data_IF_077057201887
#
_entry.id   IF_077057201887
#
_cell.length_a   1.000
_cell.length_b   1.000
_cell.length_c   1.000
_cell.angle_alpha   90.00
_cell.angle_beta   90.00
_cell.angle_gamma   90.00
#
_symmetry.space_group_name_H-M   'P 1'
#
loop_
_entity.id
_entity.type
_entity.pdbx_description
1 polymer ?
#
# COMPACT_ATOMS: atom_id res chain seq x y z
N UNK A 1 -5.09 -26.05 -25.49
CA UNK A 1 -4.80 -25.19 -23.89
C UNK A 1 -6.54 -24.95 -23.36
N UNK A 2 -7.09 -25.44 -22.36
CA UNK A 2 -8.62 -25.97 -22.56
C UNK A 2 -9.70 -24.84 -22.23
N UNK A 3 -10.09 -24.54 -23.10
CA UNK A 3 -11.38 -23.13 -23.10
C UNK A 3 -12.27 -23.17 -22.04
N UNK A 4 -12.27 -24.30 -21.15
CA UNK A 4 -13.05 -24.95 -19.47
C UNK A 4 -12.64 -24.11 -18.40
N UNK A 5 -11.02 -23.57 -18.54
CA UNK A 5 -10.43 -23.44 -17.22
C UNK A 5 -10.83 -21.35 -16.62
N UNK A 6 -10.98 -21.19 -17.72
CA UNK A 6 -11.24 -19.58 -17.90
C UNK A 6 -13.11 -18.76 -17.06
N UNK A 7 -13.52 -19.36 -17.73
CA UNK A 7 -15.36 -19.09 -16.99
C UNK A 7 -14.97 -20.26 -15.75
N UNK A 8 -14.33 -21.28 -15.54
CA UNK A 8 -14.35 -21.42 -13.55
C UNK A 8 -13.75 -20.75 -13.04
N UNK A 9 -12.76 -20.54 -13.66
CA UNK A 9 -11.81 -19.48 -12.85
C UNK A 9 -12.52 -18.31 -12.46
N UNK A 10 -13.20 -17.46 -13.16
CA UNK A 10 -13.98 -16.31 -12.73
C UNK A 10 -15.31 -16.46 -11.79
N UNK A 11 -15.87 -17.54 -12.46
CA UNK A 11 -16.74 -17.65 -11.26
C UNK A 11 -16.62 -18.12 -9.36
N UNK A 12 -15.76 -18.54 -9.62
CA UNK A 12 -15.22 -18.57 -8.50
C UNK A 12 -14.46 -17.45 -8.09
N UNK A 13 -14.03 -16.52 -8.47
CA UNK A 13 -13.55 -15.33 -8.10
C UNK A 13 -14.97 -14.62 -7.77
N UNK A 14 -15.83 -15.07 -8.25
CA UNK A 14 -17.15 -13.59 -7.80
C UNK A 14 -17.73 -14.78 -7.34
N UNK A 15 -17.84 -15.99 -6.72
CA UNK A 15 -18.15 -16.69 -5.47
C UNK A 15 -17.43 -16.02 -4.02
N UNK A 16 -16.04 -15.69 -4.28
CA UNK A 16 -14.98 -15.01 -3.15
C UNK A 16 -16.06 -13.92 -2.67
N UNK A 17 -15.97 -13.06 -4.02
CA UNK A 17 -16.68 -11.37 -3.85
C UNK A 17 -17.82 -11.43 -3.15
N UNK A 18 -19.02 -12.58 -3.55
CA UNK A 18 -20.21 -12.54 -3.48
C UNK A 18 -20.37 -13.04 -1.57
N UNK A 19 -19.33 -13.74 -1.45
CA UNK A 19 -19.64 -14.61 0.20
C UNK A 19 -19.02 -13.12 1.19
N UNK A 20 -18.01 -12.22 0.57
CA UNK A 20 -17.55 -11.39 1.45
C UNK A 20 -18.61 -10.04 1.47
N UNK A 21 -19.53 -10.13 0.47
CA UNK A 21 -21.04 -8.94 0.33
C UNK A 21 -21.93 -9.61 1.47
N UNK A 22 -21.84 -10.61 1.28
CA UNK A 22 -23.53 -11.28 1.80
C UNK A 22 -23.47 -11.93 3.33
N UNK A 23 -21.89 -12.10 3.58
CA UNK A 23 -21.55 -12.88 5.14
C UNK A 23 -21.33 -11.95 5.93
N UNK A 24 -22.55 -11.84 7.36
CA UNK A 24 -21.88 -10.67 8.69
C UNK A 24 -20.53 -11.48 9.80
N UNK A 25 -19.96 -12.77 9.09
CA UNK A 25 -19.04 -13.14 9.51
C UNK A 25 -18.11 -12.04 9.66
N UNK A 26 -17.09 -11.24 10.67
CA UNK A 26 -15.62 -10.99 10.41
C UNK A 26 -14.71 -12.09 10.15
N UNK A 27 -14.52 -13.27 10.72
CA UNK A 27 -13.71 -14.42 9.91
C UNK A 27 -13.86 -14.83 8.88
N UNK A 28 -15.29 -15.00 7.83
CA UNK A 28 -15.44 -15.01 6.77
C UNK A 28 -14.95 -14.08 5.44
N UNK A 29 -15.03 -12.45 6.57
CA UNK A 29 -14.28 -11.53 5.59
C UNK A 29 -12.97 -11.43 5.13
N UNK A 30 -12.44 -11.62 6.34
CA UNK A 30 -11.25 -12.20 7.25
C UNK A 30 -10.23 -12.83 5.60
N UNK A 31 -10.75 -14.28 5.75
CA UNK A 31 -10.07 -15.51 4.78
C UNK A 31 -10.89 -15.06 3.34
N UNK A 32 -12.07 -14.67 2.88
CA UNK A 32 -12.08 -14.30 1.64
C UNK A 32 -10.88 -12.82 1.04
N UNK A 33 -10.66 -12.00 2.50
CA UNK A 33 -9.55 -11.02 1.72
C UNK A 33 -8.17 -11.31 1.42
N UNK A 34 -8.04 -12.59 2.29
CA UNK A 34 -6.55 -13.51 2.21
C UNK A 34 -6.73 -14.02 1.11
N UNK A 35 -8.08 -14.70 0.70
CA UNK A 35 -7.66 -15.68 -0.29
C UNK A 35 -7.66 -14.57 -1.96
N UNK A 36 -8.34 -13.63 -1.73
CA UNK A 36 -8.15 -12.59 -2.98
C UNK A 36 -6.75 -11.77 -2.98
N UNK A 37 -6.41 -11.66 -2.16
CA UNK A 37 -5.01 -11.25 -1.88
C UNK A 37 -4.03 -12.21 -2.39
N UNK A 38 -4.05 -12.97 -2.20
CA UNK A 38 -3.07 -14.61 -2.56
C UNK A 38 -3.31 -14.47 -4.00
N UNK A 39 -4.75 -14.47 -5.04
CA UNK A 39 -4.93 -14.36 -5.97
C UNK A 39 -3.94 -13.30 -7.09
N UNK A 40 -4.45 -11.85 -6.96
CA UNK A 40 -4.07 -11.08 -6.95
C UNK A 40 -2.10 -11.21 -7.63
N UNK A 41 -1.27 -11.92 -6.81
CA UNK A 41 -0.51 -12.18 -7.02
C UNK A 41 0.28 -12.92 -8.55
N UNK A 42 -1.09 -13.74 -9.14
CA UNK A 42 -0.90 -14.37 -10.70
C UNK A 42 -1.47 -13.05 -11.59
N UNK A 43 -0.68 -12.64 -12.68
CA UNK A 43 -1.03 -12.15 -13.81
C UNK A 43 -2.47 -12.69 -14.54
N UNK A 44 -3.03 -13.92 -14.35
CA UNK A 44 -4.18 -14.81 -15.22
C UNK A 44 -5.50 -14.25 -14.06
N UNK A 45 -5.76 -13.74 -13.02
CA UNK A 45 -6.08 -13.23 -12.62
C UNK A 45 -6.82 -11.82 -12.56
N UNK A 46 -5.53 -11.24 -13.34
CA UNK A 46 -6.22 -9.42 -13.49
C UNK A 46 -7.41 -8.97 -13.88
N UNK A 47 -7.56 -9.33 -15.06
CA UNK A 47 -8.72 -9.13 -16.04
C UNK A 47 -9.70 -9.31 -14.90
N UNK A 48 -10.24 -10.76 -14.75
CA UNK A 48 -11.16 -11.13 -13.97
C UNK A 48 -11.28 -10.16 -11.83
N UNK A 49 -10.00 -9.87 -11.45
CA UNK A 49 -10.27 -9.22 -10.46
C UNK A 49 -10.60 -7.91 -10.83
N UNK A 50 -10.02 -7.17 -11.81
CA UNK A 50 -10.60 -5.45 -12.25
C UNK A 50 -12.28 -5.95 -12.18
N UNK A 51 -12.58 -7.02 -12.71
CA UNK A 51 -14.14 -7.26 -13.74
C UNK A 51 -14.83 -6.99 -12.06
N UNK A 52 -14.46 -7.91 -11.51
CA UNK A 52 -15.27 -8.03 -10.20
C UNK A 52 -14.92 -6.96 -8.73
N UNK A 53 -14.40 -5.54 -9.79
CA UNK A 53 -13.83 -4.45 -8.68
C UNK A 53 -13.43 -4.53 -7.50
N UNK A 54 -12.13 -5.61 -7.36
CA UNK A 54 -11.41 -6.12 -6.55
C UNK A 54 -10.84 -5.22 -5.72
N UNK A 55 -10.05 -4.16 -6.52
CA UNK A 55 -9.11 -3.12 -6.73
C UNK A 55 -9.61 -2.29 -5.50
N UNK A 56 -10.75 -1.67 -6.07
CA UNK A 56 -11.66 -1.00 -4.95
C UNK A 56 -12.26 -1.26 -3.46
N UNK A 57 -12.39 -2.93 -3.69
CA UNK A 57 -12.73 -3.60 -2.44
C UNK A 57 -11.43 -3.21 -1.47
N UNK A 58 -10.31 -3.77 -2.13
CA UNK A 58 -9.11 -3.46 -1.14
C UNK A 58 -8.84 -2.26 -1.24
N UNK A 59 -9.36 -1.07 -1.56
CA UNK A 59 -8.88 0.20 -1.10
C UNK A 59 -10.46 0.77 0.11
N UNK A 60 -11.13 -0.01 0.03
CA UNK A 60 -12.37 0.43 1.15
C UNK A 60 -12.06 -0.20 2.48
N UNK A 61 -10.67 -1.22 2.16
CA UNK A 61 -10.55 -2.32 3.51
C UNK A 61 -9.43 -1.32 4.39
N UNK A 62 -8.50 -0.24 3.21
CA UNK A 62 -7.89 1.11 4.24
C UNK A 62 -8.25 1.97 5.29
N UNK A 63 -9.19 1.43 4.92
CA UNK A 63 -10.15 2.43 6.44
C UNK A 63 -10.82 1.85 6.98
N UNK A 64 -11.11 0.68 7.23
CA UNK A 64 -11.52 -0.25 8.15
C UNK A 64 -11.03 -0.14 9.61
N UNK A 65 -11.67 -0.68 11.14
CA UNK A 65 -10.71 -0.61 12.10
C UNK A 65 -10.41 -2.04 11.82
N UNK A 66 -10.53 -2.64 11.49
CA UNK A 66 -10.44 -4.19 11.46
C UNK A 66 -8.97 -4.47 10.88
N UNK A 67 -7.72 -4.17 11.47
CA UNK A 67 -6.41 -4.23 10.71
C UNK A 67 -6.04 -5.89 10.09
N UNK A 68 -6.75 -6.83 10.22
CA UNK A 68 -6.62 -7.88 9.38
C UNK A 68 -7.25 -7.34 8.21
N UNK A 69 -8.30 -6.60 7.79
CA UNK A 69 -9.10 -6.10 6.51
C UNK A 69 -7.34 -5.15 5.91
N UNK A 70 -7.41 -4.09 6.97
CA UNK A 70 -6.42 -3.31 6.46
C UNK A 70 -5.23 -3.90 6.09
N UNK A 71 -4.18 -5.23 6.57
CA UNK A 71 -3.48 -5.70 5.90
C UNK A 71 -3.86 -6.59 4.62
N UNK A 72 -4.69 -6.92 4.67
CA UNK A 72 -5.16 -8.08 3.57
C UNK A 72 -5.32 -7.27 2.37
N UNK A 73 -5.88 -6.03 2.75
CA UNK A 73 -6.06 -5.00 1.58
C UNK A 73 -5.25 -4.21 1.10
N UNK A 74 -4.02 -4.14 1.94
CA UNK A 74 -2.91 -3.44 1.66
C UNK A 74 -2.22 -4.31 0.90
N UNK A 75 -1.91 -5.49 1.23
CA UNK A 75 -1.36 -6.71 0.61
C UNK A 75 -1.95 -6.93 -0.70
N UNK A 76 -3.16 -7.20 -0.93
CA UNK A 76 -3.22 -7.20 -2.29
C UNK A 76 -3.35 -6.38 -3.01
N UNK A 77 -3.55 -4.95 -2.91
CA UNK A 77 -3.20 -4.04 -3.51
C UNK A 77 -1.74 -3.78 -3.93
N UNK A 78 -1.04 -3.94 -3.11
CA UNK A 78 0.33 -4.18 -2.94
C UNK A 78 0.88 -5.41 -4.78
N UNK A 79 0.15 -6.35 -4.48
CA UNK A 79 -0.19 -7.79 -5.60
C UNK A 79 -0.22 -7.01 -6.60
N UNK A 80 -1.97 -6.20 -6.64
CA UNK A 80 -1.97 -5.88 -8.11
C UNK A 80 -1.29 -4.34 -8.65
N UNK A 81 -1.00 -3.36 -7.98
CA UNK A 81 0.44 -2.55 -8.51
C UNK A 81 1.06 -2.46 -9.17
N UNK A 82 1.71 -4.63 -9.40
CA UNK A 82 2.77 -4.38 -10.55
C UNK A 82 2.10 -4.44 -11.98
N UNK A 83 0.76 -4.35 -11.76
CA UNK A 83 0.33 -4.51 -13.08
C UNK A 83 -0.02 -2.80 -13.76
N UNK A 84 -0.48 -2.76 -14.42
CA UNK A 84 -0.20 -1.27 -15.38
C UNK A 84 -1.54 -1.12 -15.24
N UNK A 85 -2.90 -1.71 -15.61
CA UNK A 85 -4.39 -1.41 -16.26
C UNK A 85 -4.88 -1.37 -14.41
N UNK A 86 -4.19 -2.43 -13.34
CA UNK A 86 -4.61 -2.22 -11.78
C UNK A 86 -4.14 -1.25 -11.25
N UNK A 87 -3.27 -0.61 -11.42
CA UNK A 87 -2.23 0.82 -11.36
C UNK A 87 -3.55 2.16 -11.63
N UNK A 88 -3.53 2.01 -12.99
CA UNK A 88 -4.17 3.21 -13.31
C UNK A 88 -5.59 2.75 -12.37
N UNK A 89 -6.51 2.15 -12.22
CA UNK A 89 -7.49 1.75 -11.32
C UNK A 89 -7.26 2.56 -9.89
N UNK A 90 -6.33 2.04 -9.52
CA UNK A 90 -6.12 2.37 -8.04
C UNK A 90 -5.88 3.69 -7.83
N UNK A 91 -4.95 4.80 -9.06
CA UNK A 91 -4.80 5.91 -9.20
C UNK A 91 -6.33 6.60 -9.28
N UNK A 92 -7.06 6.23 -9.72
CA UNK A 92 -8.01 6.47 -10.44
C UNK A 92 -9.52 7.08 -8.97
N UNK A 93 -9.12 5.90 -7.92
CA UNK A 93 -10.05 5.66 -7.28
C UNK A 93 -9.27 6.36 -5.56
N UNK A 94 -8.04 7.04 -6.46
CA UNK A 94 -7.80 8.33 -4.86
C UNK A 94 -6.56 7.14 -4.24
N UNK A 95 -6.12 6.37 -4.98
CA UNK A 95 -5.63 4.99 -3.96
C UNK A 95 -4.23 5.86 -3.55
N UNK A 96 -3.31 6.90 -4.11
CA UNK A 96 -2.13 7.47 -3.51
C UNK A 96 -2.26 8.08 -2.00
N UNK A 97 -3.87 8.26 -1.70
CA UNK A 97 -4.05 9.06 -0.08
C UNK A 97 -4.21 8.27 0.90
N UNK A 98 -5.14 7.06 0.26
CA UNK A 98 -5.34 5.79 1.06
C UNK A 98 -4.42 4.84 1.18
N UNK A 99 -3.38 4.78 0.66
CA UNK A 99 -1.95 4.09 1.03
C UNK A 99 -1.10 4.66 1.59
N UNK A 100 -0.82 5.85 1.57
CA UNK A 100 -0.33 6.81 2.46
C UNK A 100 -0.26 6.99 3.82
N UNK A 101 -1.48 7.10 4.00
CA UNK A 101 -2.20 6.94 5.16
C UNK A 101 -1.77 5.54 6.24
N UNK A 102 -1.87 4.40 5.33
CA UNK A 102 -1.31 3.15 5.85
C UNK A 102 0.37 3.07 6.11
N UNK A 103 0.82 4.07 5.67
CA UNK A 103 2.49 3.93 6.47
C UNK A 103 2.22 4.83 8.10
N UNK A 104 1.59 5.14 8.50
CA UNK A 104 1.14 5.10 9.85
C UNK A 104 0.48 4.29 10.43
N UNK A 105 0.52 2.71 9.95
CA UNK A 105 -0.33 1.35 10.80
C UNK A 105 0.99 0.99 11.64
N UNK A 106 1.10 0.13 12.91
CA UNK A 106 1.37 -0.89 13.65
C UNK A 106 2.20 -1.57 12.98
N UNK A 107 1.29 -2.30 12.07
CA UNK A 107 2.13 -3.46 11.76
C UNK A 107 3.05 -3.07 10.83
N UNK A 108 4.27 -3.80 10.74
CA UNK A 108 4.96 -3.79 9.93
C UNK A 108 4.95 -4.11 8.22
N UNK A 109 4.14 -5.25 7.82
CA UNK A 109 3.79 -5.86 6.92
C UNK A 109 3.03 -5.14 6.12
N UNK A 110 1.82 -4.23 7.06
CA UNK A 110 0.95 -3.18 6.44
C UNK A 110 1.99 -2.04 5.53
N UNK A 111 2.79 -1.68 6.51
CA UNK A 111 3.98 -0.27 6.48
C UNK A 111 4.83 -0.81 4.73
N UNK A 112 5.18 -2.16 4.93
CA UNK A 112 6.24 -2.17 3.92
C UNK A 112 4.86 -2.45 2.83
N UNK A 113 4.35 -2.88 2.42
CA UNK A 113 3.09 -3.38 1.44
C UNK A 113 2.46 -1.73 1.00
N UNK A 114 2.69 -0.56 1.74
CA UNK A 114 2.23 0.67 1.22
C UNK A 114 3.63 1.09 0.22
N UNK A 115 4.52 1.01 1.22
CA UNK A 115 5.85 1.58 0.89
C UNK A 115 5.86 0.87 -0.30
N UNK A 116 6.00 -0.10 -0.54
CA UNK A 116 5.98 -0.79 -1.81
C UNK A 116 5.05 -0.49 -3.40
N UNK A 117 3.55 -0.60 -2.74
CA UNK A 117 2.67 0.55 -3.33
C UNK A 117 2.55 1.71 -4.06
N UNK A 118 3.13 2.81 -3.21
CA UNK A 118 3.57 3.87 -3.41
C UNK A 118 5.08 3.60 -4.79
N UNK A 119 5.74 3.07 -4.69
CA UNK A 119 6.78 2.68 -5.43
C UNK A 119 6.36 2.03 -6.72
N UNK A 120 5.42 0.91 -6.92
CA UNK A 120 4.69 1.20 -7.89
C UNK A 120 3.98 1.95 -8.57
N UNK A 121 3.22 2.36 -8.05
CA UNK A 121 2.07 3.55 -8.48
C UNK A 121 3.20 5.26 -8.80
N UNK A 122 4.62 4.94 -8.83
CA UNK A 122 5.40 6.05 -9.18
C UNK A 122 5.70 5.91 -10.51
N UNK A 123 4.93 6.68 -11.04
CA UNK A 123 4.68 7.39 -12.18
C UNK A 123 5.25 8.65 -12.79
N UNK A 124 5.65 9.18 -14.36
CA UNK A 124 5.77 10.66 -14.28
C UNK A 124 4.82 11.35 -13.89
N UNK A 125 3.51 11.00 -13.84
CA UNK A 125 2.29 12.02 -13.55
C UNK A 125 2.45 12.08 -11.97
N UNK A 126 2.39 10.82 -11.00
CA UNK A 126 2.37 10.74 -9.60
C UNK A 126 3.17 11.18 -8.84
N UNK A 127 4.82 11.26 -9.56
CA UNK A 127 5.88 11.35 -8.79
C UNK A 127 6.00 12.47 -8.21
N UNK A 128 5.23 13.90 -8.16
CA UNK A 128 5.06 14.65 -7.16
C UNK A 128 4.20 14.50 -5.95
N UNK A 129 2.97 13.94 -6.11
CA UNK A 129 2.32 12.98 -5.15
C UNK A 129 3.56 12.34 -4.28
N UNK A 130 3.80 11.36 -4.91
CA UNK A 130 4.41 10.57 -4.48
C UNK A 130 5.58 10.85 -3.53
N UNK A 131 6.22 11.96 -4.13
CA UNK A 131 7.97 12.46 -3.23
C UNK A 131 6.81 14.04 -2.62
N UNK A 132 5.71 14.20 -2.08
CA UNK A 132 5.29 15.10 -1.17
C UNK A 132 5.99 14.72 0.69
N UNK A 133 6.41 16.39 0.99
CA UNK A 133 7.28 15.96 2.22
C UNK A 133 6.60 15.09 3.40
N UNK A 134 5.54 14.82 3.44
CA UNK A 134 4.87 13.91 4.39
C UNK A 134 5.28 12.66 4.26
N UNK A 135 5.37 12.02 3.11
CA UNK A 135 5.88 10.50 2.57
C UNK A 135 7.08 10.91 2.63
N UNK A 136 8.13 11.77 2.25
CA UNK A 136 9.57 11.79 2.72
C UNK A 136 10.02 11.64 3.75
N UNK A 137 9.24 12.57 4.38
CA UNK A 137 9.96 12.44 6.16
C UNK A 137 8.80 11.00 6.70
N UNK A 138 8.19 10.40 6.44
CA UNK A 138 8.24 8.76 7.05
C UNK A 138 9.07 8.15 6.32
N UNK A 139 10.05 7.97 4.52
CA UNK A 139 10.78 7.54 4.22
C UNK A 139 11.90 7.76 5.21
N UNK A 140 12.73 8.66 5.63
CA UNK A 140 13.98 8.95 5.95
C UNK A 140 13.63 8.59 7.71
N UNK A 141 12.25 8.70 8.48
CA UNK A 141 12.73 7.78 9.34
C UNK A 141 12.51 6.48 9.82
N UNK A 142 12.14 5.84 8.32
CA UNK A 142 12.07 4.48 8.32
C UNK A 142 13.49 3.94 8.24
N UNK A 143 14.56 4.80 6.82
CA UNK A 143 15.84 4.76 7.15
C UNK A 143 16.37 4.38 7.99
N UNK A 144 16.31 4.84 9.20
CA UNK A 144 16.86 4.86 10.83
C UNK A 144 15.97 3.78 10.92
N UNK A 145 15.09 2.71 10.53
CA UNK A 145 14.21 1.93 11.60
C UNK A 145 15.34 0.72 12.06
N UNK A 146 15.23 -0.01 13.14
CA UNK A 146 15.71 -1.28 13.58
C UNK A 146 15.46 -2.39 12.31
N UNK A 147 13.97 -2.70 12.13
CA UNK A 147 14.02 -3.75 10.91
C UNK A 147 14.91 -3.15 9.47
N UNK A 148 15.71 -4.36 9.08
CA UNK A 148 16.46 -4.13 8.00
C UNK A 148 15.23 -4.23 6.92
N UNK A 149 14.70 -4.83 6.60
CA UNK A 149 13.69 -4.50 5.87
C UNK A 149 13.18 -3.18 5.28
N UNK A 150 12.61 -2.88 6.47
CA UNK A 150 11.76 -1.75 6.64
C UNK A 150 12.42 -0.64 6.25
N UNK A 151 14.06 -0.37 6.64
CA UNK A 151 15.24 0.24 6.06
C UNK A 151 15.80 0.43 4.93
N UNK A 152 15.62 -0.75 4.89
CA UNK A 152 16.55 -1.11 2.81
C UNK A 152 15.41 -0.70 2.63
N UNK A 153 13.85 -0.92 2.03
CA UNK A 153 13.04 -0.15 1.55
C UNK A 153 13.06 1.00 1.18
N UNK A 154 12.63 1.45 2.32
CA UNK A 154 12.87 3.17 2.50
C UNK A 154 14.04 3.79 2.06
N UNK A 155 14.83 3.06 1.91
CA UNK A 155 16.10 3.96 1.17
C UNK A 155 16.34 3.73 -0.17
N UNK A 156 15.64 2.38 -1.03
CA UNK A 156 15.25 2.45 -2.15
C UNK A 156 14.18 3.20 -2.56
N UNK A 157 13.08 3.58 -2.06
CA UNK A 157 12.20 4.41 -2.49
C UNK A 157 12.57 6.12 -2.20
N UNK A 158 14.07 6.32 -1.74
CA UNK A 158 14.70 7.47 -1.55
C UNK A 158 14.86 7.60 -2.63
N UNK A 159 15.48 6.78 -3.09
CA UNK A 159 16.84 6.36 -4.43
C UNK A 159 15.79 7.04 -5.73
N UNK A 160 14.90 5.83 -5.80
CA UNK A 160 14.03 5.82 -7.32
C UNK A 160 12.91 6.67 -7.30
N UNK A 161 12.55 6.98 -6.02
CA UNK A 161 11.04 7.76 -6.71
C UNK A 161 11.34 9.17 -5.99
N UNK A 162 12.14 9.72 -5.30
CA UNK A 162 12.91 11.38 -5.10
C UNK A 162 14.20 11.54 -6.01
N UNK A 163 14.22 12.25 -6.05
CA UNK A 163 15.35 13.85 -6.42
C UNK A 163 16.18 13.56 -5.13
N UNK A 164 17.63 14.21 -5.27
CA UNK A 164 18.33 14.25 -4.34
C UNK A 164 18.17 15.43 -3.64
N UNK A 165 17.77 16.27 -4.18
CA UNK A 165 16.89 17.41 -3.53
C UNK A 165 15.83 17.70 -2.72
N UNK A 166 14.93 16.66 -3.20
CA UNK A 166 13.45 16.58 -2.42
C UNK A 166 14.34 16.05 -1.29
N UNK A 167 15.25 15.08 -0.93
CA UNK A 167 15.55 14.42 -0.09
C UNK A 167 16.56 15.38 0.87
N UNK A 168 17.11 15.67 0.28
CA UNK A 168 17.76 16.89 1.22
C UNK A 168 17.10 18.01 2.23
N UNK A 169 16.22 18.29 1.09
CA UNK A 169 14.96 19.31 1.80
C UNK A 169 14.39 19.16 3.23
N UNK A 170 13.90 17.64 2.42
CA UNK A 170 13.37 17.03 3.56
C UNK A 170 14.15 16.93 4.81
N UNK A 171 15.26 16.24 4.54
CA UNK A 171 16.44 16.17 5.80
C UNK A 171 16.53 17.40 6.76
N UNK A 172 16.84 18.65 6.16
CA UNK A 172 17.17 19.61 6.72
C UNK A 172 15.49 20.10 7.14
N UNK A 173 14.40 19.90 6.95
CA UNK A 173 13.22 20.27 7.78
C UNK A 173 13.17 19.16 8.97
N UNK A 174 13.41 17.81 8.82
CA UNK A 174 13.87 16.63 9.94
C UNK A 174 14.79 17.06 10.74
N UNK A 175 16.11 17.34 10.69
CA UNK A 175 17.04 18.10 11.60
C UNK A 175 16.48 19.44 12.32
N UNK A 176 15.85 20.51 11.21
CA UNK A 176 15.34 21.64 11.93
C UNK A 176 14.49 21.00 12.81
N UNK A 177 14.02 20.74 12.75
CA UNK A 177 12.87 20.00 13.85
C UNK A 177 13.23 19.52 14.94
N UNK A 178 14.22 18.81 15.26
CA UNK A 178 14.77 18.31 16.41
C UNK A 178 15.71 19.20 17.15
N UNK A 179 16.70 19.99 16.27
CA UNK A 179 17.24 21.16 16.69
C UNK A 179 16.10 22.35 17.79
N UNK A 180 14.74 22.14 16.80
CA UNK A 180 14.26 23.40 17.54
C UNK A 180 13.47 22.93 19.21
N UNK A 181 13.29 22.09 19.37
CA UNK A 181 13.27 21.51 20.83
C UNK A 181 14.43 21.52 21.93
N UNK A 182 15.30 23.07 21.87
CA UNK A 182 16.28 23.71 21.97
C UNK A 182 15.44 24.10 23.28
N UNK A 183 14.69 23.75 24.34
CA UNK A 183 14.19 23.88 25.56
C UNK A 183 15.41 23.16 26.69
N UNK A 184 15.79 24.65 27.47
CA UNK A 184 17.13 24.14 27.61
C UNK A 184 16.52 22.82 29.02
N UNK A 185 17.14 22.18 29.53
CA UNK A 185 16.70 21.36 30.91
C UNK A 185 17.19 22.39 32.17
N UNK A 186 15.95 22.42 32.78
CA UNK A 186 16.47 23.37 34.64
C UNK A 186 17.73 22.71 34.75
N UNK A 187 18.44 24.09 35.36
CA UNK A 187 19.53 23.05 35.93
C UNK A 187 19.44 23.03 37.72
N UNK A 188 18.76 21.75 38.27
CA UNK A 188 20.00 21.39 39.63
C UNK A 188 19.26 20.09 39.71
#
# INVERSE_FOLDING_TARGET
>A
MSSTEAPERFEYLQSLVTEFQDTDSEEAKEQVLANLANFAYDPKNMEYLQELQVPDLFLDMLTEENENFVEFGMGGLCNLSMDPECREVILQSGGISLVTNCLSNRREETVLSAVTTLMNLATPATRSQISEPGILQCMLRFSLAESPRLRNLAAVFLQDCCSEEQVRQAQQQMDGRQTAVGIPLPKE
#
